data_IF_666832034146
#
_entry.id   IF_666832034146
#
_cell.length_a   1.000
_cell.length_b   1.000
_cell.length_c   1.000
_cell.angle_alpha   90.00
_cell.angle_beta   90.00
_cell.angle_gamma   90.00
#
_symmetry.space_group_name_H-M   'P 1'
#
loop_
_entity.id
_entity.type
_entity.pdbx_description
1 polymer ?
#
# COMPACT_ATOMS: atom_id res chain seq x y z
N UNK A 1 42.90 -38.98 58.79
CA UNK A 1 42.50 -37.28 58.63
C UNK A 1 41.46 -37.29 58.43
N UNK A 2 40.80 -36.82 59.42
CA UNK A 2 38.87 -36.69 59.61
C UNK A 2 38.75 -35.48 58.37
N UNK A 3 38.11 -35.43 57.27
CA UNK A 3 37.42 -33.89 56.56
C UNK A 3 36.09 -33.99 57.39
N UNK A 4 35.79 -32.56 58.03
CA UNK A 4 34.77 -32.56 58.37
C UNK A 4 33.47 -31.95 57.41
N UNK A 5 32.59 -32.10 57.49
CA UNK A 5 31.48 -32.10 56.65
C UNK A 5 30.96 -31.06 57.03
N UNK A 6 30.78 -29.92 56.34
CA UNK A 6 30.08 -28.30 56.36
C UNK A 6 28.79 -29.02 56.24
N UNK A 7 28.06 -27.77 56.98
CA UNK A 7 26.39 -28.15 57.45
C UNK A 7 25.71 -27.15 56.45
N UNK A 8 25.47 -27.92 55.59
CA UNK A 8 24.89 -26.97 54.12
C UNK A 8 23.10 -26.61 54.75
N UNK A 9 22.94 -26.82 55.82
CA UNK A 9 21.41 -26.64 56.32
C UNK A 9 21.16 -24.64 56.68
N UNK A 10 22.06 -23.94 57.13
CA UNK A 10 22.16 -22.52 57.18
C UNK A 10 21.87 -21.44 55.42
N UNK A 11 22.45 -22.03 54.83
CA UNK A 11 22.54 -21.59 53.21
C UNK A 11 21.26 -21.97 52.48
N UNK A 12 20.23 -23.13 52.47
CA UNK A 12 19.24 -23.00 51.95
C UNK A 12 18.06 -22.00 52.96
N UNK A 13 18.10 -22.16 53.96
CA UNK A 13 17.35 -21.02 55.04
C UNK A 13 17.08 -19.76 54.35
N UNK A 14 18.37 -19.36 54.26
CA UNK A 14 18.72 -18.09 53.46
C UNK A 14 18.20 -17.84 52.13
N UNK A 15 18.27 -18.64 51.51
CA UNK A 15 18.04 -18.63 49.74
C UNK A 15 16.40 -18.18 49.63
N UNK A 16 16.03 -19.77 50.47
CA UNK A 16 14.25 -19.54 50.44
C UNK A 16 13.32 -18.52 50.82
N UNK A 17 14.41 -17.38 52.26
CA UNK A 17 13.38 -16.16 52.65
C UNK A 17 14.09 -15.13 51.57
N UNK A 18 15.10 -15.03 51.13
CA UNK A 18 15.53 -13.83 49.66
C UNK A 18 14.53 -14.20 49.02
N UNK A 19 14.47 -15.82 47.94
CA UNK A 19 13.40 -15.92 47.06
C UNK A 19 11.66 -15.38 47.40
N UNK A 20 11.51 -15.80 48.65
CA UNK A 20 10.36 -15.21 48.83
C UNK A 20 10.52 -13.77 49.22
N UNK A 21 11.28 -13.31 49.80
CA UNK A 21 11.29 -11.46 50.09
C UNK A 21 10.86 -11.07 48.17
N UNK A 22 11.77 -11.37 47.14
CA UNK A 22 12.19 -11.06 46.05
C UNK A 22 10.89 -10.89 45.13
N UNK A 23 9.87 -12.87 45.80
CA UNK A 23 8.58 -12.73 44.80
C UNK A 23 7.63 -11.99 45.78
N UNK A 24 7.87 -11.15 47.00
CA UNK A 24 7.02 -10.54 47.28
C UNK A 24 7.06 -9.20 46.71
N UNK A 25 8.38 -8.76 46.89
CA UNK A 25 8.82 -7.17 46.50
C UNK A 25 8.26 -7.10 44.88
N UNK A 26 8.43 -7.86 44.13
CA UNK A 26 8.30 -8.01 42.96
C UNK A 26 6.81 -7.73 42.39
N UNK A 27 5.50 -8.60 43.50
CA UNK A 27 4.48 -8.60 43.34
C UNK A 27 3.40 -7.66 43.76
N UNK A 28 4.10 -6.35 45.56
CA UNK A 28 3.19 -5.51 45.43
C UNK A 28 3.70 -4.83 44.19
N UNK A 29 4.35 -4.20 42.88
CA UNK A 29 3.64 -3.21 42.53
C UNK A 29 2.57 -3.40 41.36
N UNK A 30 2.86 -4.82 40.95
CA UNK A 30 1.92 -5.36 40.29
C UNK A 30 0.23 -5.47 40.77
N UNK A 31 0.02 -5.42 42.07
CA UNK A 31 -1.03 -5.87 43.06
C UNK A 31 -1.62 -4.77 42.93
N UNK A 32 -0.76 -3.35 43.23
CA UNK A 32 -1.09 -2.14 43.36
C UNK A 32 -1.74 -1.55 42.23
N UNK A 33 -0.83 -1.90 41.17
CA UNK A 33 -1.51 -0.96 39.54
C UNK A 33 -2.73 -1.32 39.29
N UNK A 34 -3.19 -2.88 39.38
CA UNK A 34 -4.37 -3.37 38.91
C UNK A 34 -5.39 -2.66 39.69
N UNK A 35 -5.04 -2.57 40.98
CA UNK A 35 -6.01 -2.40 42.21
C UNK A 35 -6.30 -0.49 41.23
N UNK A 36 -5.22 0.28 41.12
CA UNK A 36 -5.20 1.23 40.45
C UNK A 36 -6.32 1.31 39.35
N UNK A 37 -6.02 0.41 38.65
CA UNK A 37 -6.83 0.15 36.68
C UNK A 37 -7.93 0.04 37.06
N UNK A 38 -8.37 -0.59 38.18
CA UNK A 38 -9.94 -1.24 38.41
C UNK A 38 -10.46 -0.45 38.61
N UNK A 39 -9.81 0.39 40.18
CA UNK A 39 -10.53 1.83 40.58
C UNK A 39 -10.84 3.00 39.84
N UNK A 40 -10.15 3.14 38.56
CA UNK A 40 -9.73 3.86 37.71
C UNK A 40 -11.65 3.61 36.33
N UNK A 41 -10.97 2.73 36.21
CA UNK A 41 -12.04 1.37 35.69
C UNK A 41 -13.74 1.94 35.35
N UNK A 42 -13.81 1.72 36.89
CA UNK A 42 -15.45 1.54 37.57
C UNK A 42 -15.48 2.89 37.96
N UNK A 43 -14.76 3.78 37.87
CA UNK A 43 -15.37 5.31 38.05
C UNK A 43 -15.82 5.75 36.22
N UNK A 44 -14.66 5.84 35.68
CA UNK A 44 -15.15 5.96 34.28
C UNK A 44 -15.68 5.04 33.26
N UNK A 45 -16.34 3.91 33.59
CA UNK A 45 -16.50 3.15 32.75
C UNK A 45 -17.79 3.93 32.28
N UNK A 46 -18.97 4.15 33.62
CA UNK A 46 -20.05 5.07 33.16
C UNK A 46 -20.52 5.88 32.03
N UNK A 47 -19.34 6.83 31.92
CA UNK A 47 -19.14 8.14 31.50
C UNK A 47 -18.75 7.65 30.05
N UNK A 48 -18.05 6.74 29.59
CA UNK A 48 -18.18 6.05 28.35
C UNK A 48 -19.34 5.66 27.70
N UNK A 49 -20.06 4.47 28.43
CA UNK A 49 -21.15 4.04 28.05
C UNK A 49 -22.17 5.22 27.59
N UNK A 50 -22.37 5.84 28.82
CA UNK A 50 -23.17 7.14 28.42
C UNK A 50 -22.95 8.25 27.84
N UNK A 51 -21.50 8.10 26.92
CA UNK A 51 -21.18 9.61 26.36
C UNK A 51 -21.88 9.56 25.02
N UNK A 52 -22.22 10.88 24.95
CA UNK A 52 -23.17 11.27 23.47
C UNK A 52 -22.60 12.63 23.10
N UNK A 53 -22.56 12.75 21.85
CA UNK A 53 -22.13 14.02 20.94
C UNK A 53 -22.83 14.16 20.24
N UNK A 54 -23.65 15.52 20.36
CA UNK A 54 -24.57 16.31 19.76
C UNK A 54 -24.67 15.91 17.97
N UNK A 55 -23.24 15.54 17.43
CA UNK A 55 -22.73 15.91 16.66
C UNK A 55 -23.07 14.37 15.38
N UNK A 56 -22.82 13.11 16.32
CA UNK A 56 -22.61 11.94 15.73
C UNK A 56 -23.04 10.66 16.75
N UNK A 57 -23.96 10.13 16.08
CA UNK A 57 -24.46 8.20 17.34
C UNK A 57 -23.84 7.55 16.76
N UNK A 58 -23.00 7.06 17.50
CA UNK A 58 -22.15 5.71 17.30
C UNK A 58 -23.24 4.61 16.88
N UNK A 59 -22.57 3.93 15.52
CA UNK A 59 -23.44 2.27 15.51
C UNK A 59 -23.08 1.06 16.95
N UNK A 60 -21.67 1.43 17.12
CA UNK A 60 -21.16 0.77 18.11
C UNK A 60 -21.14 0.94 19.73
N UNK A 61 -22.19 0.01 20.65
CA UNK A 61 -21.16 0.74 21.81
C UNK A 61 -20.24 1.11 22.59
N UNK A 62 -20.14 2.51 22.98
CA UNK A 62 -18.76 3.20 23.31
C UNK A 62 -18.26 2.25 24.67
N UNK A 63 -17.10 2.13 25.27
CA UNK A 63 -16.76 1.53 26.06
C UNK A 63 -15.16 1.85 25.93
N UNK A 64 -14.83 1.92 27.61
CA UNK A 64 -13.19 1.38 28.25
C UNK A 64 -13.43 0.63 27.87
N UNK A 65 -12.11 0.20 27.32
CA UNK A 65 -11.37 -1.45 26.97
C UNK A 65 -10.27 -1.67 27.55
N UNK A 66 -9.46 -0.94 27.89
CA UNK A 66 -8.61 -0.96 29.04
C UNK A 66 -7.90 0.33 29.65
N UNK A 67 -7.43 0.68 31.37
CA UNK A 67 -6.95 1.42 31.59
C UNK A 67 -5.53 0.78 32.13
N UNK A 68 -4.45 1.42 31.83
CA UNK A 68 -3.12 1.32 31.88
C UNK A 68 -2.37 2.55 33.00
N UNK A 69 -1.72 2.63 33.98
CA UNK A 69 -1.03 3.11 35.14
C UNK A 69 0.06 3.23 35.44
N UNK A 70 1.13 4.11 35.06
CA UNK A 70 2.42 3.62 35.52
C UNK A 70 2.46 5.14 36.81
N UNK A 71 2.52 3.94 37.78
CA UNK A 71 2.91 5.16 38.94
C UNK A 71 4.22 5.68 38.78
N UNK A 72 4.92 5.38 38.50
CA UNK A 72 6.40 5.91 38.57
C UNK A 72 6.68 6.96 37.88
N UNK A 73 6.16 7.00 36.50
CA UNK A 73 5.69 8.27 35.70
C UNK A 73 4.41 9.65 36.31
N UNK A 74 3.86 8.69 37.01
CA UNK A 74 2.75 9.37 36.66
C UNK A 74 1.80 9.74 35.57
N UNK A 75 1.72 8.64 34.53
CA UNK A 75 0.64 8.40 33.39
C UNK A 75 -0.62 7.57 33.66
N UNK A 76 -1.11 7.95 33.74
CA UNK A 76 -2.40 6.81 33.07
C UNK A 76 -2.98 7.20 31.43
N UNK A 77 -3.08 5.85 31.04
CA UNK A 77 -4.01 5.72 29.55
C UNK A 77 -5.10 5.10 29.96
N UNK A 78 -6.10 6.05 29.13
CA UNK A 78 -7.59 5.43 28.74
C UNK A 78 -7.60 4.88 27.44
N UNK A 79 -7.73 3.71 27.30
CA UNK A 79 -8.15 3.24 26.09
C UNK A 79 -9.66 2.93 25.85
N UNK A 80 -10.18 3.36 24.78
CA UNK A 80 -11.61 3.38 24.52
C UNK A 80 -11.75 2.93 22.85
N UNK A 81 -12.89 1.64 22.85
CA UNK A 81 -13.16 1.76 21.41
C UNK A 81 -13.45 2.28 20.34
N UNK A 82 -13.42 1.35 19.15
CA UNK A 82 -13.37 2.22 17.70
C UNK A 82 -14.90 2.73 17.57
N UNK A 83 -15.91 2.25 18.27
CA UNK A 83 -16.81 3.42 18.10
C UNK A 83 -16.44 4.83 18.35
N UNK A 84 -15.90 4.65 19.73
CA UNK A 84 -15.69 6.31 20.25
C UNK A 84 -14.67 6.86 19.29
N UNK A 85 -13.81 6.53 18.31
CA UNK A 85 -12.92 6.65 17.78
C UNK A 85 -13.77 7.37 16.50
N UNK A 86 -14.77 6.66 16.34
CA UNK A 86 -15.62 6.84 14.62
C UNK A 86 -16.45 8.94 14.77
N UNK A 87 -16.34 9.18 16.27
CA UNK A 87 -16.83 10.98 16.10
C UNK A 87 -16.13 12.04 15.63
N UNK A 88 -16.67 13.24 14.91
CA UNK A 88 -15.78 14.07 14.93
C UNK A 88 -15.25 14.75 16.21
N UNK A 89 -13.92 14.60 16.27
CA UNK A 89 -13.37 15.30 17.10
C UNK A 89 -12.65 17.04 16.78
N UNK A 90 -13.33 17.84 17.58
CA UNK A 90 -12.84 18.93 17.36
C UNK A 90 -12.16 19.78 18.50
N UNK A 91 -11.24 20.56 18.82
CA UNK A 91 -10.95 21.16 20.03
C UNK A 91 -11.85 21.45 21.16
N UNK A 92 -12.90 21.90 20.75
CA UNK A 92 -13.64 22.06 21.63
C UNK A 92 -14.59 20.65 22.66
N UNK A 93 -14.61 19.61 21.64
CA UNK A 93 -14.64 18.17 21.76
C UNK A 93 -14.30 17.37 22.85
N UNK A 94 -12.48 17.56 22.19
CA UNK A 94 -11.50 16.77 23.20
C UNK A 94 -11.61 18.00 24.63
N UNK A 95 -11.41 19.27 24.68
CA UNK A 95 -11.01 19.89 25.64
C UNK A 95 -12.15 19.51 26.77
N UNK A 96 -13.53 19.35 26.25
CA UNK A 96 -14.73 19.09 27.01
C UNK A 96 -14.66 17.91 27.82
N UNK A 97 -14.17 16.37 26.92
CA UNK A 97 -13.98 15.04 27.28
C UNK A 97 -13.02 14.83 28.16
N UNK A 98 -11.88 15.61 28.21
CA UNK A 98 -10.45 15.96 29.23
C UNK A 98 -11.31 16.62 30.23
N UNK A 99 -11.85 17.80 30.52
CA UNK A 99 -12.44 17.78 31.88
C UNK A 99 -13.05 17.26 32.07
N UNK A 100 -13.94 16.37 31.60
CA UNK A 100 -14.81 15.35 31.99
C UNK A 100 -14.39 14.33 32.67
N UNK A 101 -13.75 13.45 32.02
CA UNK A 101 -12.11 12.73 32.72
C UNK A 101 -11.49 13.06 34.11
N UNK A 102 -11.25 14.50 34.10
CA UNK A 102 -10.05 15.15 35.10
C UNK A 102 -10.87 15.17 36.21
N UNK A 103 -12.18 15.59 36.53
CA UNK A 103 -13.29 16.09 37.65
C UNK A 103 -13.57 14.27 37.22
N UNK A 104 -13.59 13.31 37.11
CA UNK A 104 -13.93 12.09 37.81
C UNK A 104 -13.02 10.78 38.05
N UNK A 105 -11.71 11.87 37.37
CA UNK A 105 -10.41 10.82 37.89
C UNK A 105 -10.62 10.68 39.39
N UNK A 106 -10.41 9.65 40.44
CA UNK A 106 -10.06 9.10 41.68
C UNK A 106 -8.52 9.61 42.13
N UNK A 107 -8.85 10.68 42.93
CA UNK A 107 -7.38 10.43 43.49
C UNK A 107 -6.56 9.13 43.79
N UNK A 108 -5.00 9.84 44.05
CA UNK A 108 -4.03 10.63 43.50
C UNK A 108 -4.09 10.75 42.22
N UNK A 109 -4.74 9.82 41.59
CA UNK A 109 -4.86 9.97 39.41
C UNK A 109 -5.08 11.11 38.96
N UNK A 110 -5.92 12.37 39.57
CA UNK A 110 -6.36 13.38 39.07
C UNK A 110 -5.33 14.43 39.27
N UNK A 111 -4.05 13.78 39.58
CA UNK A 111 -3.03 14.56 39.37
C UNK A 111 -1.92 14.23 38.35
N UNK A 112 -2.26 13.08 37.90
CA UNK A 112 -1.63 12.11 36.87
C UNK A 112 -1.90 12.87 34.94
N UNK A 113 -0.90 12.65 34.28
CA UNK A 113 -0.76 12.48 32.99
C UNK A 113 -1.67 12.04 32.09
N UNK A 114 -3.07 12.13 31.95
CA UNK A 114 -4.11 11.50 31.49
C UNK A 114 -3.78 11.08 29.88
N UNK A 115 -3.32 10.41 29.03
CA UNK A 115 -3.50 10.17 27.82
C UNK A 115 -5.14 9.45 27.53
N UNK A 116 -6.08 9.42 26.46
CA UNK A 116 -6.81 9.32 25.58
C UNK A 116 -6.90 8.71 24.72
N UNK A 117 -6.59 7.11 24.37
CA UNK A 117 -6.43 6.99 23.72
C UNK A 117 -7.96 6.01 22.49
N UNK A 118 -8.68 6.10 21.54
CA UNK A 118 -9.54 5.64 20.83
C UNK A 118 -9.24 5.41 19.66
N UNK A 119 -9.34 3.80 19.59
CA UNK A 119 -8.86 2.96 18.53
C UNK A 119 -6.95 2.80 18.53
N UNK A 120 -6.44 3.25 19.70
CA UNK A 120 -5.30 3.10 20.19
C UNK A 120 -4.44 4.37 19.35
N UNK A 121 -5.32 5.34 18.89
CA UNK A 121 -4.96 6.72 18.68
C UNK A 121 -5.31 8.19 19.97
N UNK A 122 -4.45 9.20 20.21
CA UNK A 122 -4.59 9.69 21.11
C UNK A 122 -6.20 10.72 20.46
N UNK A 123 -6.65 11.59 21.74
CA UNK A 123 -8.32 11.76 20.83
C UNK A 123 -7.93 13.06 20.15
N UNK A 124 -6.73 13.94 21.06
CA UNK A 124 -6.26 15.23 20.05
C UNK A 124 -5.70 15.01 18.59
N UNK A 125 -5.27 13.74 18.35
CA UNK A 125 -4.49 12.92 17.67
C UNK A 125 -5.75 12.93 16.19
N UNK A 126 -7.41 12.94 16.73
CA UNK A 126 -8.67 12.43 15.65
C UNK A 126 -8.97 14.19 15.61
N UNK A 127 -8.37 15.32 15.61
CA UNK A 127 -9.17 16.55 15.38
C UNK A 127 -8.58 16.41 14.08
N UNK A 128 -9.90 16.77 13.23
CA UNK A 128 -8.95 17.27 11.61
C UNK A 128 -8.47 18.11 11.36
N UNK A 129 -7.48 17.77 10.09
CA UNK A 129 -5.80 18.89 9.71
C UNK A 129 -6.30 20.04 9.51
N UNK A 130 -7.32 20.26 8.70
CA UNK A 130 -7.90 21.56 8.82
C UNK A 130 -7.92 22.78 9.98
N UNK A 131 -8.41 21.88 11.22
CA UNK A 131 -8.46 22.50 12.56
C UNK A 131 -7.13 22.52 13.39
N UNK A 132 -6.16 22.17 12.86
CA UNK A 132 -4.78 21.66 13.34
C UNK A 132 -4.10 23.03 13.20
N UNK A 133 -3.07 23.42 14.17
CA UNK A 133 -1.94 23.98 13.88
C UNK A 133 -0.49 23.42 12.94
N UNK A 134 -1.02 23.78 12.12
CA UNK A 134 0.06 23.16 10.65
C UNK A 134 1.60 23.15 11.37
N UNK A 135 2.10 23.93 12.36
CA UNK A 135 3.46 23.51 12.48
C UNK A 135 3.40 22.01 13.34
N UNK A 136 2.47 21.86 14.19
CA UNK A 136 2.52 20.77 14.68
C UNK A 136 2.32 19.13 13.77
N UNK A 137 1.73 19.41 12.87
CA UNK A 137 1.73 18.30 11.73
C UNK A 137 2.72 18.40 10.76
N UNK A 138 3.63 19.10 10.44
CA UNK A 138 4.77 18.97 9.45
C UNK A 138 5.93 18.28 10.59
N UNK A 139 6.05 18.34 11.73
CA UNK A 139 6.59 17.57 12.47
C UNK A 139 5.97 15.88 12.61
N UNK A 140 5.16 15.42 12.54
CA UNK A 140 4.09 14.53 12.71
C UNK A 140 4.19 13.22 11.61
N UNK A 141 3.79 13.99 10.43
CA UNK A 141 4.22 13.51 8.91
C UNK A 141 5.67 13.45 8.52
N UNK A 142 6.86 14.02 9.26
CA UNK A 142 7.81 14.52 8.66
C UNK A 142 7.98 14.63 7.78
N UNK A 143 9.21 14.43 6.89
CA UNK A 143 9.33 15.49 4.92
C UNK A 143 8.74 14.66 4.40
N UNK A 144 7.36 14.70 3.70
CA UNK A 144 6.46 13.66 2.90
C UNK A 144 7.24 14.08 1.81
N UNK A 145 7.52 15.80 1.49
CA UNK A 145 8.22 16.15 0.71
C UNK A 145 8.95 15.22 -0.33
N UNK A 146 8.76 14.21 -1.49
CA UNK A 146 9.74 13.76 -2.52
C UNK A 146 10.59 14.81 -3.11
N UNK A 147 11.60 15.07 -3.10
CA UNK A 147 12.50 15.75 -3.90
C UNK A 147 12.72 15.00 -4.88
N UNK A 148 12.66 13.81 -5.31
CA UNK A 148 13.52 13.23 -6.65
C UNK A 148 12.33 13.52 -8.24
N UNK A 149 12.89 12.81 -9.19
CA UNK A 149 12.41 12.70 -10.41
C UNK A 149 10.62 12.17 -9.97
N UNK A 150 9.66 12.51 -10.40
CA UNK A 150 8.72 11.77 -10.41
C UNK A 150 8.49 10.77 -10.78
N UNK A 151 7.80 9.47 -10.72
CA UNK A 151 8.07 8.04 -11.14
C UNK A 151 7.52 8.17 -12.82
N UNK A 152 6.63 8.29 -12.64
CA UNK A 152 6.28 8.71 -14.54
C UNK A 152 6.37 10.23 -14.48
N UNK A 153 6.71 11.02 -15.85
CA UNK A 153 6.67 12.04 -16.53
C UNK A 153 6.43 11.84 -18.11
N UNK A 154 4.81 12.07 -18.27
CA UNK A 154 5.00 12.44 -19.62
C UNK A 154 5.85 13.39 -20.36
N UNK A 155 6.31 13.32 -22.03
CA UNK A 155 6.40 14.85 -22.17
C UNK A 155 6.36 15.15 -23.46
N UNK A 156 5.23 14.36 -23.96
CA UNK A 156 4.82 14.80 -25.00
C UNK A 156 3.66 15.61 -25.11
N UNK A 157 3.25 16.08 -23.91
CA UNK A 157 2.14 17.08 -23.45
C UNK A 157 2.55 18.35 -24.31
N UNK A 158 1.78 19.16 -24.97
CA UNK A 158 1.83 20.38 -25.23
C UNK A 158 2.27 21.55 -24.32
N UNK A 159 1.88 21.11 -22.81
CA UNK A 159 2.51 22.56 -21.96
C UNK A 159 3.17 21.46 -20.84
N UNK A 160 3.96 22.12 -19.90
CA UNK A 160 4.63 21.85 -18.76
C UNK A 160 4.07 22.28 -17.60
N UNK A 161 3.55 20.95 -16.79
CA UNK A 161 2.74 21.30 -15.10
C UNK A 161 3.89 21.84 -14.09
N UNK A 162 4.05 22.91 -13.85
CA UNK A 162 4.76 23.42 -13.25
C UNK A 162 4.52 23.63 -11.49
N UNK A 163 3.50 23.77 -11.45
CA UNK A 163 2.30 23.90 -10.13
C UNK A 163 1.37 22.81 -9.74
N UNK A 164 0.73 22.65 -8.80
CA UNK A 164 -0.08 22.19 -8.41
C UNK A 164 0.13 20.74 -7.63
N UNK A 165 -0.38 19.21 -8.31
CA UNK A 165 0.15 18.45 -7.47
C UNK A 165 1.27 17.41 -8.78
N UNK A 166 2.17 18.20 -9.08
CA UNK A 166 3.33 18.07 -9.88
C UNK A 166 4.16 17.38 -8.68
N UNK A 167 4.48 15.93 -9.10
CA UNK A 167 5.83 15.28 -8.41
C UNK A 167 5.23 14.79 -7.18
N UNK A 168 3.81 14.74 -6.96
CA UNK A 168 3.16 13.89 -6.18
C UNK A 168 2.85 12.56 -6.36
N UNK A 169 3.15 11.62 -5.35
CA UNK A 169 2.20 10.26 -5.75
C UNK A 169 0.61 10.36 -5.02
N UNK A 170 0.11 9.58 -5.31
CA UNK A 170 -1.19 9.43 -4.74
C UNK A 170 -1.63 8.12 -5.32
N UNK A 171 -2.64 8.01 -4.01
CA UNK A 171 -3.24 6.44 -4.25
C UNK A 171 -4.90 6.80 -3.73
N UNK A 172 -5.59 6.77 -4.91
CA UNK A 172 -6.82 6.74 -5.38
C UNK A 172 -8.20 5.53 -5.32
N UNK A 173 -8.09 4.88 -4.40
CA UNK A 173 -8.96 3.36 -4.39
C UNK A 173 -10.76 3.92 -4.83
N UNK A 174 -11.31 3.18 -5.81
CA UNK A 174 -12.24 3.57 -6.44
C UNK A 174 -13.06 2.24 -5.53
N UNK A 175 -13.58 2.15 -4.43
CA UNK A 175 -14.26 1.59 -3.38
C UNK A 175 -13.63 -0.45 -4.06
N UNK A 176 -14.32 -0.81 -2.86
CA UNK A 176 -14.13 -2.26 -3.29
C UNK A 176 -14.50 -3.08 -5.16
N UNK A 177 -13.94 -4.30 -5.10
CA UNK A 177 -14.24 -4.60 -6.29
C UNK A 177 -14.89 -6.49 -6.13
N UNK A 178 -15.48 -7.27 -7.28
CA UNK A 178 -15.60 -8.86 -7.23
C UNK A 178 -14.57 -9.30 -6.23
N UNK A 179 -14.62 -10.29 -5.20
CA UNK A 179 -13.75 -11.17 -4.76
C UNK A 179 -14.30 -12.65 -4.88
N UNK A 180 -13.50 -13.76 -4.62
CA UNK A 180 -13.41 -14.95 -4.39
C UNK A 180 -13.92 -15.48 -3.08
N UNK A 181 -14.96 -15.61 -2.78
CA UNK A 181 -15.34 -16.28 -1.73
C UNK A 181 -15.23 -17.95 -1.28
N UNK A 182 -13.88 -18.30 -0.49
CA UNK A 182 -13.87 -19.64 -0.82
C UNK A 182 -14.87 -20.72 -0.03
N UNK A 183 -15.41 -19.88 1.09
CA UNK A 183 -16.53 -20.98 1.89
C UNK A 183 -17.86 -21.57 0.70
N UNK A 184 -17.79 -20.47 -0.37
CA UNK A 184 -18.95 -20.63 -1.54
C UNK A 184 -18.22 -21.04 -2.47
N UNK A 185 -17.00 -20.83 -2.75
CA UNK A 185 -17.01 -20.93 -3.99
C UNK A 185 -17.06 -20.32 -4.94
N UNK A 186 -17.38 -19.19 -4.97
CA UNK A 186 -17.78 -18.55 -5.75
C UNK A 186 -17.71 -16.75 -6.32
N UNK A 187 -17.42 -16.15 -7.44
CA UNK A 187 -17.12 -14.76 -6.90
C UNK A 187 -18.52 -13.93 -6.46
N UNK A 188 -18.23 -13.02 -5.78
CA UNK A 188 -19.64 -11.85 -5.50
C UNK A 188 -19.12 -11.04 -5.26
N UNK A 189 -20.11 -9.48 -4.96
CA UNK A 189 -19.73 -8.09 -4.55
C UNK A 189 -19.56 -8.21 -3.38
N UNK A 190 -18.32 -7.29 -2.85
CA UNK A 190 -18.24 -6.82 -1.49
C UNK A 190 -19.57 -6.41 -0.67
N UNK A 191 -19.84 -5.69 -1.40
CA UNK A 191 -20.83 -4.55 -0.94
C UNK A 191 -22.61 -5.20 -1.58
N UNK A 192 -24.09 -5.45 -1.08
CA UNK A 192 -25.29 -5.57 -1.46
C UNK A 192 -25.22 -4.34 -2.59
N UNK A 193 -26.47 -4.85 -3.16
CA UNK A 193 -27.16 -4.15 -4.46
C UNK A 193 -27.66 -3.34 -3.63
N UNK A 194 -27.12 -1.69 -3.88
CA UNK A 194 -27.85 -0.48 -3.58
C UNK A 194 -28.80 0.03 -5.12
N UNK A 195 -30.11 0.21 -4.63
CA UNK A 195 -31.30 -0.24 -5.64
C UNK A 195 -30.69 -0.88 -7.19
N UNK A 196 -30.51 -0.23 -8.23
CA UNK A 196 -30.01 -1.18 -9.64
C UNK A 196 -28.81 -1.22 -9.55
N UNK A 197 -27.70 -0.44 -8.84
CA UNK A 197 -26.22 -0.89 -9.00
C UNK A 197 -25.66 -1.36 -7.21
N UNK A 198 -24.25 -1.59 -7.46
CA UNK A 198 -23.42 -2.03 -6.13
C UNK A 198 -22.44 -0.59 -5.95
N UNK A 199 -22.23 -0.40 -4.77
CA UNK A 199 -21.13 0.53 -4.41
C UNK A 199 -19.87 0.56 -5.12
N UNK A 200 -19.68 -0.66 -5.45
CA UNK A 200 -18.20 -1.12 -6.00
C UNK A 200 -17.94 -0.03 -7.53
N UNK A 201 -19.28 -0.14 -8.53
CA UNK A 201 -19.34 -0.43 -9.74
C UNK A 201 -19.77 1.69 -9.45
N UNK A 202 -21.08 2.16 -8.92
CA UNK A 202 -21.08 3.19 -8.57
C UNK A 202 -20.20 4.31 -8.41
N UNK A 203 -19.02 4.31 -7.32
CA UNK A 203 -17.75 4.55 -7.12
C UNK A 203 -17.17 4.76 -7.64
N UNK A 204 -16.37 3.73 -8.85
CA UNK A 204 -15.68 2.97 -10.16
C UNK A 204 -16.06 4.55 -11.13
N UNK A 205 -17.64 4.86 -11.17
CA UNK A 205 -17.79 5.32 -12.77
C UNK A 205 -18.04 6.82 -12.86
N UNK A 206 -17.61 7.62 -11.26
CA UNK A 206 -16.84 9.19 -11.14
C UNK A 206 -15.12 8.65 -10.73
N UNK A 207 -14.84 7.67 -10.25
CA UNK A 207 -13.66 8.21 -9.81
C UNK A 207 -12.60 7.63 -11.00
N UNK A 208 -12.58 6.66 -11.84
CA UNK A 208 -12.08 6.41 -13.23
C UNK A 208 -12.16 7.35 -14.36
N UNK A 209 -13.29 8.00 -14.59
CA UNK A 209 -13.69 9.14 -15.81
C UNK A 209 -13.17 10.40 -15.06
N UNK A 210 -13.33 11.03 -13.98
CA UNK A 210 -13.64 12.32 -13.79
C UNK A 210 -12.16 12.66 -12.38
N UNK A 211 -12.72 11.82 -11.34
CA UNK A 211 -11.19 12.32 -10.68
C UNK A 211 -9.53 12.19 -10.75
N UNK A 212 -9.55 10.50 -11.22
CA UNK A 212 -7.82 10.30 -11.51
C UNK A 212 -7.93 11.44 -13.39
N UNK A 213 -8.06 11.56 -13.84
CA UNK A 213 -7.78 12.16 -14.50
C UNK A 213 -7.53 13.56 -14.31
N UNK A 214 -8.55 14.58 -13.73
CA UNK A 214 -8.35 15.68 -13.04
C UNK A 214 -6.71 15.57 -12.03
N UNK A 215 -6.77 14.99 -11.49
CA UNK A 215 -5.17 14.66 -10.66
C UNK A 215 -4.37 14.47 -11.38
N UNK A 216 -4.13 13.77 -12.16
CA UNK A 216 -3.21 13.16 -13.57
C UNK A 216 -3.01 14.90 -13.85
N UNK A 217 -4.12 15.53 -14.35
CA UNK A 217 -3.95 16.86 -15.12
C UNK A 217 -3.39 17.88 -14.04
N UNK A 218 -3.55 17.72 -13.20
CA UNK A 218 -3.06 18.56 -12.01
C UNK A 218 -1.36 18.25 -12.37
N UNK A 219 -1.05 17.39 -12.61
CA UNK A 219 0.53 17.22 -12.15
C UNK A 219 0.76 15.63 -10.88
N UNK A 220 0.03 14.71 -10.77
CA UNK A 220 0.07 13.80 -9.88
C UNK A 220 0.54 13.00 -10.43
N UNK A 221 1.06 11.88 -10.28
CA UNK A 221 1.51 10.22 -10.43
C UNK A 221 0.18 9.41 -9.77
N UNK A 222 -1.03 9.08 -9.80
CA UNK A 222 -1.83 8.94 -9.87
C UNK A 222 -1.71 6.78 -9.51
N UNK A 223 -1.79 6.17 -8.69
CA UNK A 223 -1.73 4.76 -8.54
C UNK A 223 -3.00 4.63 -8.44
N UNK A 224 -3.74 3.08 -8.77
CA UNK A 224 -5.30 2.83 -8.42
C UNK A 224 -5.33 1.46 -8.38
N UNK A 225 -5.01 0.95 -6.89
CA UNK A 225 -4.61 -0.75 -6.23
C UNK A 225 -5.82 -1.31 -6.98
N UNK A 226 -7.33 -0.40 -7.38
CA UNK A 226 -8.04 -1.82 -8.46
C UNK A 226 -7.93 -1.42 -9.40
N UNK A 227 -8.38 -2.15 -10.81
CA UNK A 227 -7.72 -2.11 -12.16
C UNK A 227 -8.61 -0.73 -12.73
N UNK A 228 -8.26 0.13 -13.79
CA UNK A 228 -8.99 0.88 -14.39
C UNK A 228 -8.99 0.75 -15.80
N UNK A 229 -7.94 -0.20 -15.79
CA UNK A 229 -8.15 -0.77 -17.15
C UNK A 229 -9.58 -1.06 -17.96
N UNK A 230 -9.99 -0.89 -19.13
CA UNK A 230 -11.07 -1.30 -19.57
C UNK A 230 -10.91 -2.61 -21.16
N UNK A 231 -9.84 -2.84 -20.99
CA UNK A 231 -9.75 -3.65 -22.23
C UNK A 231 -9.48 -5.13 -21.63
N UNK A 232 -10.30 -6.03 -22.45
CA UNK A 232 -10.59 -7.50 -21.99
C UNK A 232 -9.03 -8.23 -22.55
N UNK A 233 -8.70 -7.97 -23.49
CA UNK A 233 -7.95 -8.52 -24.25
C UNK A 233 -6.26 -8.25 -23.72
N UNK A 234 -5.70 -8.51 -23.13
CA UNK A 234 -4.26 -9.15 -22.31
C UNK A 234 -2.81 -9.77 -23.55
N UNK A 235 -2.52 -8.55 -23.63
CA UNK A 235 -1.11 -8.93 -24.69
C UNK A 235 0.34 -8.51 -24.07
N UNK A 236 1.50 -9.81 -23.58
CA UNK A 236 2.31 -9.54 -22.74
C UNK A 236 3.55 -9.53 -23.91
N UNK A 237 4.57 -8.88 -24.54
CA UNK A 237 5.64 -9.12 -24.59
C UNK A 237 6.70 -8.80 -23.79
N UNK A 238 7.60 -10.04 -23.67
CA UNK A 238 8.49 -10.35 -22.15
C UNK A 238 9.98 -10.54 -23.14
N UNK A 239 11.30 -10.48 -22.57
CA UNK A 239 12.38 -10.70 -23.22
C UNK A 239 12.43 -12.12 -22.90
N UNK A 240 12.15 -13.46 -21.95
CA UNK A 240 12.27 -14.67 -22.03
C UNK A 240 11.76 -15.27 -22.58
N UNK A 241 10.51 -14.81 -23.69
CA UNK A 241 9.05 -15.76 -23.83
C UNK A 241 8.98 -14.70 -25.05
N UNK A 242 9.46 -15.51 -26.25
CA UNK A 242 8.94 -15.60 -27.94
C UNK A 242 7.57 -16.12 -28.08
N UNK A 243 6.44 -15.29 -27.78
CA UNK A 243 5.19 -15.68 -27.84
C UNK A 243 4.56 -15.08 -29.37
N UNK A 244 3.13 -15.68 -29.59
CA UNK A 244 2.43 -15.11 -30.35
C UNK A 244 1.85 -13.89 -30.66
N UNK A 245 2.24 -13.44 -29.56
CA UNK A 245 1.20 -12.59 -29.13
C UNK A 245 2.09 -10.90 -29.08
N UNK A 246 3.45 -11.36 -29.43
CA UNK A 246 4.33 -10.14 -29.76
C UNK A 246 5.67 -10.56 -30.04
N UNK A 247 6.75 -9.65 -30.46
CA UNK A 247 8.19 -9.71 -30.61
C UNK A 247 9.20 -8.70 -29.61
N UNK A 248 9.97 -9.14 -29.53
CA UNK A 248 11.02 -8.54 -28.51
C UNK A 248 12.15 -8.56 -28.76
N UNK A 249 12.74 -7.53 -29.57
CA UNK A 249 14.00 -7.08 -30.07
C UNK A 249 15.15 -6.15 -29.20
N UNK A 250 16.04 -6.73 -29.01
CA UNK A 250 17.48 -5.37 -28.48
C UNK A 250 18.18 -4.43 -30.02
N UNK A 251 18.73 -3.77 -29.62
CA UNK A 251 19.91 -3.31 -30.87
C UNK A 251 20.64 -2.61 -29.95
N UNK A 252 22.02 -3.20 -29.87
CA UNK A 252 23.16 -2.57 -29.16
C UNK A 252 23.49 -1.26 -29.77
N UNK A 253 23.87 -0.24 -29.43
CA UNK A 253 24.59 0.77 -29.52
C UNK A 253 26.16 0.68 -28.93
N UNK A 254 26.73 2.00 -27.95
CA UNK A 254 28.00 1.75 -27.53
C UNK A 254 27.93 0.85 -26.60
N UNK A 255 26.95 0.69 -25.56
CA UNK A 255 27.00 -0.28 -24.85
C UNK A 255 25.70 -1.68 -24.98
N UNK A 256 26.08 -2.62 -24.51
CA UNK A 256 25.12 -3.73 -24.86
C UNK A 256 24.20 -3.92 -23.32
N UNK A 257 22.78 -4.54 -24.01
CA UNK A 257 22.01 -5.20 -23.11
C UNK A 257 22.58 -6.23 -22.64
N UNK A 258 22.58 -6.03 -21.30
CA UNK A 258 23.16 -7.58 -20.47
C UNK A 258 22.69 -7.92 -19.32
N UNK A 259 22.48 -8.90 -18.72
CA UNK A 259 21.33 -9.67 -17.77
C UNK A 259 21.56 -8.91 -16.54
N UNK A 260 20.38 -8.55 -15.97
CA UNK A 260 20.01 -7.54 -15.15
C UNK A 260 20.02 -8.90 -13.59
N UNK A 261 19.41 -9.75 -13.70
CA UNK A 261 19.01 -10.82 -12.98
C UNK A 261 17.77 -11.25 -12.95
N UNK A 262 17.24 -10.82 -11.70
CA UNK A 262 15.49 -11.37 -11.66
C UNK A 262 14.79 -10.87 -12.47
N UNK A 263 13.92 -10.94 -13.40
CA UNK A 263 12.31 -10.36 -13.94
C UNK A 263 10.98 -10.94 -14.00
N UNK A 264 10.34 -10.23 -14.83
CA UNK A 264 8.99 -10.93 -15.19
C UNK A 264 8.89 -12.47 -16.37
N UNK A 265 8.48 -13.32 -15.58
CA UNK A 265 7.89 -14.27 -17.30
C UNK A 265 6.81 -14.47 -16.77
N UNK A 266 5.45 -14.70 -17.34
CA UNK A 266 4.03 -15.25 -17.70
C UNK A 266 4.12 -16.80 -17.46
N UNK A 267 4.58 -17.58 -16.63
CA UNK A 267 4.58 -18.92 -16.91
C UNK A 267 2.85 -19.87 -16.31
N UNK A 268 1.96 -18.99 -16.49
CA UNK A 268 0.91 -19.60 -15.82
C UNK A 268 0.21 -18.24 -15.93
N UNK A 269 -1.38 -18.68 -15.89
CA UNK A 269 -2.56 -17.37 -15.97
C UNK A 269 -3.09 -16.93 -14.52
N UNK A 270 -2.81 -18.24 -13.81
CA UNK A 270 -3.13 -17.91 -12.36
C UNK A 270 -2.24 -18.33 -11.17
N UNK A 271 -1.77 -17.75 -10.27
CA UNK A 271 -0.84 -17.44 -9.65
C UNK A 271 -1.43 -17.96 -8.21
N UNK A 272 -0.63 -19.02 -7.41
CA UNK A 272 -1.00 -19.68 -6.01
C UNK A 272 -0.04 -18.53 -4.87
N UNK A 273 -0.39 -18.57 -4.05
CA UNK A 273 0.31 -18.47 -2.46
C UNK A 273 1.94 -18.27 -3.02
N UNK A 274 2.75 -17.53 -3.12
CA UNK A 274 4.27 -17.45 -2.60
C UNK A 274 4.88 -17.63 -4.41
N UNK A 275 4.05 -17.58 -5.13
CA UNK A 275 4.51 -17.33 -6.69
C UNK A 275 4.41 -16.08 -7.13
N UNK A 276 5.60 -15.76 -7.52
CA UNK A 276 4.97 -13.79 -8.19
C UNK A 276 5.65 -14.16 -9.43
N UNK A 277 5.37 -13.60 -10.75
CA UNK A 277 5.51 -13.64 -12.16
C UNK A 277 7.12 -12.82 -12.19
N UNK A 278 6.81 -11.68 -11.76
CA UNK A 278 8.07 -11.22 -11.59
C UNK A 278 9.62 -11.72 -11.08
N UNK A 279 9.51 -12.49 -10.30
CA UNK A 279 10.17 -13.50 -10.06
C UNK A 279 10.56 -15.12 -10.70
N UNK A 280 10.03 -14.97 -12.04
CA UNK A 280 10.27 -15.78 -12.74
C UNK A 280 10.72 -15.92 -14.19
N UNK A 281 11.28 -15.23 -14.07
CA UNK A 281 12.38 -14.39 -15.92
C UNK A 281 13.09 -13.61 -15.33
N UNK A 282 13.59 -13.25 -16.24
CA UNK A 282 15.38 -12.43 -16.43
C UNK A 282 14.88 -11.03 -16.62
N UNK A 283 15.88 -10.13 -16.26
CA UNK A 283 15.65 -8.76 -16.39
C UNK A 283 16.83 -8.05 -17.31
N UNK A 284 16.63 -7.36 -18.15
CA UNK A 284 17.89 -6.77 -19.19
C UNK A 284 18.32 -5.03 -18.72
N UNK A 285 19.49 -5.41 -18.76
CA UNK A 285 19.92 -3.66 -18.39
C UNK A 285 21.05 -3.04 -19.46
N UNK A 286 21.40 -1.91 -19.63
CA UNK A 286 22.44 -1.60 -20.14
C UNK A 286 22.94 -0.29 -19.80
N UNK A 287 24.21 0.14 -19.76
CA UNK A 287 24.71 1.33 -19.21
C UNK A 287 24.14 2.41 -19.74
N UNK A 288 24.05 3.69 -19.15
CA UNK A 288 23.05 4.86 -19.24
C UNK A 288 24.19 5.70 -19.96
N UNK A 289 23.71 6.14 -21.26
CA UNK A 289 24.70 7.24 -21.71
C UNK A 289 23.88 8.59 -22.10
N UNK A 290 24.32 9.67 -22.77
CA UNK A 290 23.85 10.89 -23.53
C UNK A 290 23.32 11.29 -24.63
N UNK A 291 22.50 11.59 -24.83
CA UNK A 291 21.40 11.82 -26.60
C UNK A 291 22.53 11.51 -27.99
N UNK A 292 23.86 12.19 -27.49
CA UNK A 292 24.70 12.64 -28.21
C UNK A 292 25.63 11.24 -29.07
N UNK A 293 24.88 9.87 -28.33
CA UNK A 293 25.92 8.56 -28.88
C UNK A 293 25.35 7.50 -29.56
N UNK A 294 25.55 6.53 -29.95
CA UNK A 294 24.35 5.42 -30.46
C UNK A 294 24.02 4.88 -29.48
N UNK A 295 22.94 5.03 -29.17
CA UNK A 295 22.33 4.53 -27.94
C UNK A 295 21.94 2.94 -28.47
N UNK A 296 21.51 2.12 -27.29
CA UNK A 296 21.05 0.86 -27.49
C UNK A 296 19.93 1.01 -26.83
N UNK A 297 18.56 0.26 -27.54
CA UNK A 297 17.40 0.07 -27.74
C UNK A 297 16.60 -1.28 -27.29
N UNK A 298 15.76 -0.74 -26.69
CA UNK A 298 14.64 -2.53 -27.17
C UNK A 298 13.22 -1.98 -27.72
N UNK A 299 12.93 -2.85 -28.13
CA UNK A 299 11.54 -2.80 -29.10
C UNK A 299 10.59 -3.48 -28.47
N UNK A 300 9.23 -3.78 -27.63
CA UNK A 300 8.65 -4.45 -27.47
C UNK A 300 7.24 -4.21 -28.79
N UNK A 301 7.14 -5.27 -29.64
CA UNK A 301 6.11 -4.99 -30.72
C UNK A 301 4.73 -6.14 -30.50
N UNK A 302 3.81 -5.60 -29.81
CA UNK A 302 2.93 -6.63 -29.69
C UNK A 302 1.64 -6.79 -30.88
N UNK A 303 1.21 -8.04 -30.83
CA UNK A 303 0.28 -8.69 -32.10
C UNK A 303 -0.96 -8.45 -31.00
N UNK A 304 -2.13 -7.20 -31.11
CA UNK A 304 -3.04 -7.24 -30.54
C UNK A 304 -4.17 -7.68 -31.92
N UNK A 305 -4.98 -7.87 -30.77
CA UNK A 305 -6.03 -9.06 -31.57
C UNK A 305 -6.97 -8.35 -32.23
N UNK A 306 -7.60 -7.27 -32.00
CA UNK A 306 -8.49 -6.24 -32.06
C UNK A 306 -8.03 -4.66 -32.19
N UNK A 307 -8.13 -3.78 -32.92
CA UNK A 307 -8.42 -2.49 -32.81
C UNK A 307 -9.28 -1.52 -31.71
N UNK A 308 -8.21 -0.99 -31.04
CA UNK A 308 -9.30 -0.50 -29.59
C UNK A 308 -7.81 0.54 -28.71
N UNK A 309 -8.78 1.04 -27.72
CA UNK A 309 -8.01 1.47 -26.43
C UNK A 309 -7.29 0.18 -25.52
N UNK A 310 -6.35 0.41 -25.23
CA UNK A 310 -5.27 -0.53 -24.45
C UNK A 310 -3.92 0.49 -23.59
N UNK A 311 -4.48 0.01 -22.12
CA UNK A 311 -3.42 0.50 -21.36
C UNK A 311 -1.81 0.24 -21.61
N UNK A 312 -1.36 0.44 -21.05
CA UNK A 312 0.21 0.37 -21.42
C UNK A 312 0.93 0.52 -20.15
N UNK A 313 1.72 -0.83 -19.40
CA UNK A 313 2.32 -0.86 -18.64
C UNK A 313 3.39 -1.46 -18.73
N UNK A 314 4.32 -1.33 -18.20
CA UNK A 314 5.93 -1.75 -18.35
C UNK A 314 6.57 -2.17 -16.91
N UNK A 315 7.20 -3.17 -17.07
CA UNK A 315 7.79 -3.79 -16.13
C UNK A 315 9.31 -3.51 -16.21
N UNK A 316 10.46 -3.42 -15.10
CA UNK A 316 11.49 -3.43 -15.14
C UNK A 316 12.30 -3.40 -13.76
N UNK A 317 13.76 -3.94 -13.16
CA UNK A 317 14.09 -3.89 -12.25
C UNK A 317 14.68 -2.36 -11.40
N UNK A 318 14.34 -2.22 -10.44
CA UNK A 318 15.27 -1.10 -9.65
C UNK A 318 16.36 -1.47 -8.88
N UNK A 319 17.81 -1.37 -9.70
CA UNK A 319 19.11 -1.74 -8.99
C UNK A 319 19.18 -0.35 -8.33
N UNK A 320 20.76 -0.53 -7.17
CA UNK A 320 20.74 0.58 -6.93
C UNK A 320 21.26 1.43 -7.53
N UNK A 321 22.28 0.75 -9.21
CA UNK A 321 22.47 1.90 -10.09
C UNK A 321 21.41 2.62 -11.09
N UNK A 322 20.40 2.10 -10.91
CA UNK A 322 18.72 3.16 -11.86
C UNK A 322 19.09 3.79 -11.89
N UNK A 323 19.02 4.00 -13.26
CA UNK A 323 18.41 6.43 -13.69
C UNK A 323 17.36 6.43 -13.71
N UNK A 324 16.92 7.81 -12.79
CA UNK A 324 15.70 8.42 -12.93
C UNK A 324 14.77 9.37 -14.14
N UNK A 325 15.19 9.36 -14.84
CA UNK A 325 14.67 9.45 -16.29
C UNK A 325 14.45 8.50 -17.54
N UNK A 326 14.75 7.54 -17.63
CA UNK A 326 14.56 6.24 -18.18
C UNK A 326 13.30 6.62 -19.42
N UNK A 327 14.11 6.75 -20.38
CA UNK A 327 12.90 7.42 -21.84
C UNK A 327 12.27 6.02 -22.36
N UNK A 328 10.83 5.81 -21.93
CA UNK A 328 9.99 5.00 -22.90
C UNK A 328 9.41 6.21 -24.27
N UNK A 329 8.89 5.31 -25.19
CA UNK A 329 7.98 5.21 -26.25
C UNK A 329 7.59 4.73 -26.80
N UNK A 330 6.35 5.13 -26.76
CA UNK A 330 4.55 4.60 -27.00
C UNK A 330 4.83 4.84 -28.29
N UNK A 331 4.68 4.22 -29.00
CA UNK A 331 4.07 4.25 -30.76
C UNK A 331 2.81 3.57 -31.14
N UNK A 332 1.36 4.52 -31.30
CA UNK A 332 0.14 4.14 -31.39
C UNK A 332 -0.49 4.93 -32.54
N UNK A 333 -0.91 3.70 -33.62
CA UNK A 333 -1.44 4.27 -34.89
C UNK A 333 -0.72 5.67 -35.58
N UNK A 334 0.82 5.44 -35.46
CA UNK A 334 1.61 6.04 -36.12
C UNK A 334 1.94 7.74 -34.60
N UNK A 335 1.31 7.62 -33.95
CA UNK A 335 1.11 9.01 -32.90
C UNK A 335 2.82 8.13 -32.17
N UNK A 336 3.60 9.57 -31.50
CA UNK A 336 4.47 9.05 -30.81
C UNK A 336 4.43 10.10 -29.79
N UNK A 337 4.02 9.03 -28.23
CA UNK A 337 4.12 9.43 -27.19
C UNK A 337 4.81 8.64 -26.04
N UNK A 338 6.25 10.33 -25.48
CA UNK A 338 7.02 9.87 -24.62
C UNK A 338 6.75 9.91 -23.21
N UNK A 339 7.53 9.09 -22.45
CA UNK A 339 7.43 9.13 -20.95
C UNK A 339 9.32 9.31 -20.25
N UNK A 340 9.26 9.52 -19.17
CA UNK A 340 10.26 9.53 -18.47
C UNK A 340 9.72 8.46 -17.18
N UNK A 341 10.64 7.40 -16.67
CA UNK A 341 10.40 6.45 -15.43
C UNK A 341 11.31 6.56 -15.17
N UNK A 342 11.18 7.15 -13.24
CA UNK A 342 12.09 6.60 -12.51
C UNK A 342 12.45 5.33 -12.63
N UNK A 343 13.41 4.76 -12.77
CA UNK A 343 13.61 3.34 -12.28
C UNK A 343 14.22 2.74 -10.86
N UNK A 344 14.40 4.09 -10.38
CA UNK A 344 14.64 4.17 -8.86
C UNK A 344 14.07 3.64 -8.13
N UNK A 345 12.74 3.66 -8.63
CA UNK A 345 11.35 2.73 -7.61
C UNK A 345 10.47 1.97 -8.33
N UNK A 346 9.40 1.68 -8.08
CA UNK A 346 8.53 0.57 -8.50
C UNK A 346 8.77 -0.50 -9.77
N UNK A 347 10.18 -1.08 -9.48
CA UNK A 347 10.85 -1.95 -9.90
C UNK A 347 10.20 -3.39 -9.45
N UNK A 348 9.78 -4.80 -10.63
CA UNK A 348 9.26 -6.19 -9.94
C UNK A 348 7.40 -5.73 -10.03
N UNK A 349 7.02 -4.66 -10.70
CA UNK A 349 5.92 -4.57 -10.45
C UNK A 349 5.48 -3.71 -12.15
N UNK A 350 3.40 -4.08 -12.48
CA UNK A 350 3.64 -3.01 -13.83
C UNK A 350 3.08 -1.96 -12.95
N UNK A 351 4.09 -1.11 -14.41
CA UNK A 351 3.91 0.60 -13.71
C UNK A 351 3.10 0.93 -15.52
N UNK A 352 2.09 1.76 -14.65
CA UNK A 352 1.30 2.36 -15.85
C UNK A 352 1.57 3.53 -16.94
N UNK A 353 1.73 3.46 -18.47
CA UNK A 353 2.42 4.91 -18.53
C UNK A 353 1.10 5.57 -18.80
N UNK A 354 0.08 4.67 -19.85
CA UNK A 354 -1.22 5.68 -20.58
C UNK A 354 -2.08 4.62 -20.82
N UNK A 355 -3.19 5.08 -21.58
CA UNK A 355 -4.06 4.60 -22.29
C UNK A 355 -3.99 5.58 -23.97
N UNK A 356 -4.25 4.15 -24.99
CA UNK A 356 -3.44 4.77 -25.88
C UNK A 356 -4.72 3.96 -26.96
N UNK A 357 -5.10 4.20 -28.30
CA UNK A 357 -5.76 3.68 -29.45
C UNK A 357 -4.53 3.15 -30.19
N UNK A 358 -4.35 1.69 -30.63
CA UNK A 358 -3.68 1.19 -31.10
C UNK A 358 -4.45 0.72 -32.27
N UNK A 359 -4.06 -0.04 -33.69
CA UNK A 359 -4.68 -0.50 -34.49
C UNK A 359 -4.05 -2.19 -34.48
N UNK A 360 -5.14 -3.25 -34.49
CA UNK A 360 -5.46 -4.69 -34.64
C UNK A 360 -3.70 -5.34 -35.51
N UNK A 361 -3.53 -6.42 -35.23
CA UNK A 361 -2.03 -6.95 -35.79
C UNK A 361 -0.88 -6.68 -35.12
N UNK A 362 0.33 -6.90 -35.81
CA UNK A 362 1.93 -6.33 -35.17
C UNK A 362 2.16 -5.31 -36.19
N UNK A 363 2.53 -4.03 -35.82
CA UNK A 363 3.71 -3.25 -36.59
C UNK A 363 4.58 -2.29 -35.50
N UNK A 364 5.51 -1.50 -36.34
CA UNK A 364 6.31 -0.80 -35.70
C UNK A 364 5.62 0.70 -35.66
N UNK A 365 4.70 0.58 -35.96
CA UNK A 365 3.59 1.80 -35.28
C UNK A 365 2.50 1.43 -34.27
N UNK A 366 2.80 0.61 -33.67
CA UNK A 366 2.13 -0.10 -32.57
C UNK A 366 3.11 -0.92 -31.11
N UNK A 367 4.12 -0.09 -30.96
CA UNK A 367 5.02 -0.65 -30.15
C UNK A 367 5.20 0.12 -28.56
N UNK A 368 5.86 -0.30 -27.97
CA UNK A 368 7.18 0.29 -27.12
C UNK A 368 8.44 0.21 -26.96
N UNK A 369 8.95 0.84 -27.21
CA UNK A 369 10.56 1.03 -27.41
C UNK A 369 11.21 1.91 -25.61
N UNK A 370 11.83 1.60 -24.96
CA UNK A 370 13.12 1.93 -24.43
C UNK A 370 14.39 2.41 -24.75
N UNK A 371 14.93 3.40 -24.56
CA UNK A 371 16.84 3.46 -25.22
C UNK A 371 17.47 3.67 -23.81
N UNK A 372 18.45 3.35 -23.84
CA UNK A 372 19.59 3.71 -23.05
C UNK A 372 20.10 4.81 -22.54
N UNK A 373 19.11 5.47 -23.11
CA UNK A 373 19.87 7.12 -23.19
C UNK A 373 18.93 7.62 -21.26
N UNK A 374 20.01 8.51 -21.02
CA UNK A 374 19.79 9.15 -19.80
C UNK A 374 20.37 10.55 -19.83
N UNK A 375 19.94 11.35 -18.65
CA UNK A 375 20.50 12.94 -18.59
C UNK A 375 21.75 12.15 -17.38
N UNK A 376 21.17 10.79 -16.22
CA UNK A 376 22.72 10.93 -15.38
C UNK A 376 23.29 9.24 -16.02
N UNK A 377 24.18 9.00 -14.65
CA UNK A 377 24.78 7.88 -14.80
C UNK A 377 24.58 7.10 -14.08
N UNK A 378 24.25 5.68 -14.32
CA UNK A 378 23.70 4.55 -13.98
C UNK A 378 23.12 3.54 -14.77
N UNK A 379 22.28 2.80 -14.86
CA UNK A 379 22.33 1.62 -15.59
C UNK A 379 20.43 1.92 -16.05
N UNK A 380 19.99 1.62 -17.02
CA UNK A 380 18.60 1.69 -17.80
C UNK A 380 18.21 -0.03 -17.35
N UNK A 381 17.26 -0.68 -17.21
CA UNK A 381 16.69 -1.40 -16.65
C UNK A 381 15.03 -1.60 -17.70
N UNK A 382 15.48 -3.00 -18.32
CA UNK A 382 14.01 -3.29 -18.64
C UNK A 382 13.86 -5.38 -18.80
N UNK A 383 12.26 -5.17 -18.76
CA UNK A 383 11.91 -6.15 -18.79
C UNK A 383 10.56 -6.51 -19.69
N UNK A 384 9.32 -6.71 -18.80
CA UNK A 384 8.17 -6.92 -19.71
C UNK A 384 7.32 -5.73 -19.82
N UNK A 385 6.51 -5.58 -21.14
CA UNK A 385 5.09 -4.72 -21.30
C UNK A 385 3.93 -5.19 -22.16
N UNK A 386 3.11 -4.57 -20.97
CA UNK A 386 1.53 -5.38 -21.10
C UNK A 386 0.72 -4.18 -22.03
N UNK A 387 -0.28 -4.80 -22.74
CA UNK A 387 -0.93 -4.07 -23.56
C UNK A 387 -2.00 -4.51 -23.22
N UNK A 388 -3.49 -3.90 -22.26
CA UNK A 388 -4.44 -3.98 -22.00
C UNK A 388 -4.57 -5.56 -20.82
N UNK A 389 -5.62 -5.99 -20.73
CA UNK A 389 -6.06 -7.09 -19.67
C UNK A 389 -6.12 -6.64 -18.08
N UNK A 390 -5.88 -5.41 -17.68
CA UNK A 390 -5.73 -4.43 -16.60
C UNK A 390 -4.06 -4.71 -15.79
N UNK A 391 -4.23 -4.72 -14.56
CA UNK A 391 -3.09 -5.44 -13.99
C UNK A 391 -2.71 -6.82 -13.61
N UNK A 392 -3.53 -7.61 -14.10
CA UNK A 392 -3.56 -8.98 -13.99
C UNK A 392 -4.03 -9.75 -12.89
N UNK A 393 -3.95 -11.09 -13.00
CA UNK A 393 -4.23 -11.91 -11.45
C UNK A 393 -2.73 -12.61 -11.19
N UNK A 394 -2.55 -12.04 -9.96
CA UNK A 394 -1.56 -13.08 -9.15
C UNK A 394 -2.16 -13.61 -7.80
N UNK A 395 -1.32 -14.54 -7.79
CA UNK A 395 -2.23 -15.73 -6.61
C UNK A 395 -3.49 -15.08 -5.92
N UNK A 396 -3.99 -16.42 -5.75
CA UNK A 396 -5.40 -16.74 -5.33
C UNK A 396 -5.77 -17.71 -4.32
N UNK A 397 -4.99 -17.81 -3.39
CA UNK A 397 -5.85 -18.78 -2.02
C UNK A 397 -4.55 -20.12 -2.16
N UNK A 398 -4.63 -20.80 -1.37
CA UNK A 398 -3.57 -21.99 -1.12
C UNK A 398 -4.35 -23.24 -1.72
N UNK A 399 -3.29 -24.60 -1.84
CA UNK A 399 -3.46 -25.23 -2.61
C UNK A 399 -4.95 -26.05 -2.11
N UNK A 400 -5.62 -25.65 -1.27
CA UNK A 400 -6.70 -26.66 -0.13
C UNK A 400 -8.01 -25.81 -0.76
N UNK A 401 -7.72 -24.47 -1.10
CA UNK A 401 -9.06 -23.81 -1.71
C UNK A 401 -9.04 -23.20 -3.00
N UNK A 402 -9.75 -24.88 -4.22
CA UNK A 402 -10.29 -24.45 -5.07
C UNK A 402 -10.47 -22.94 -5.59
N UNK A 403 -9.17 -22.37 -6.90
CA UNK A 403 -9.91 -21.13 -7.10
C UNK A 403 -10.70 -21.38 -8.61
N UNK A 404 -11.26 -20.65 -8.91
CA UNK A 404 -12.11 -20.76 -10.15
C UNK A 404 -11.74 -18.69 -10.93
N UNK A 405 -11.70 -18.56 -12.14
CA UNK A 405 -11.54 -17.74 -12.58
C UNK A 405 -12.51 -16.51 -12.41
N UNK A 406 -13.52 -15.19 -12.47
CA UNK A 406 -14.17 -14.41 -12.37
C UNK A 406 -14.75 -15.17 -14.22
N UNK A 407 -14.69 -15.28 -15.04
CA UNK A 407 -14.40 -15.00 -16.31
C UNK A 407 -14.90 -13.66 -16.88
N UNK A 408 -14.58 -12.40 -15.40
CA UNK A 408 -15.07 -10.72 -16.05
C UNK A 408 -13.93 -10.01 -16.34
N UNK A 409 -14.06 -9.10 -16.96
CA UNK A 409 -12.69 -8.23 -16.74
C UNK A 409 -12.39 -7.82 -15.63
N UNK A 410 -10.94 -7.41 -15.81
CA UNK A 410 -10.60 -6.86 -14.59
C UNK A 410 -10.87 -6.13 -13.57
N UNK A 411 -11.09 -4.93 -14.30
CA UNK A 411 -11.56 -3.62 -13.38
C UNK A 411 -13.31 -3.86 -12.87
N UNK A 412 -13.89 -5.16 -12.61
CA UNK A 412 -14.71 -5.38 -11.98
C UNK A 412 -14.32 -6.45 -10.75
N UNK A 413 -13.28 -6.64 -10.78
CA UNK A 413 -12.31 -7.97 -9.63
C UNK A 413 -11.34 -6.31 -8.22
N UNK A 414 -11.42 -6.92 -7.92
CA UNK A 414 -10.70 -6.21 -6.18
C UNK A 414 -9.68 -6.04 -6.15
N UNK A 415 -9.01 -5.34 -5.32
CA UNK A 415 -7.32 -5.06 -5.74
C UNK A 415 -6.51 -5.77 -5.48
N UNK A 416 -6.55 -7.06 -5.95
CA UNK A 416 -6.09 -7.96 -5.12
C UNK A 416 -4.24 -8.10 -5.57
N UNK A 417 -4.10 -7.39 -7.02
CA UNK A 417 -2.75 -7.96 -7.49
C UNK A 417 -1.65 -6.56 -6.52
N UNK A 418 -2.21 -5.42 -6.21
CA UNK A 418 -1.09 -4.89 -4.74
C UNK A 418 -1.42 -5.18 -3.36
N UNK A 419 -2.61 -5.58 -3.47
CA UNK A 419 -2.33 -6.43 -2.01
C UNK A 419 -1.73 -8.05 -1.76
N UNK A 420 -1.21 -8.61 -2.80
CA UNK A 420 -0.60 -9.69 -3.18
C UNK A 420 0.97 -9.19 -3.46
N UNK A 421 1.21 -8.44 -4.35
CA UNK A 421 2.58 -8.22 -4.78
C UNK A 421 3.48 -7.16 -3.69
N UNK A 422 2.69 -6.30 -3.24
CA UNK A 422 2.98 -4.69 -2.71
C UNK A 422 2.74 -5.06 -0.80
N UNK A 423 1.81 -6.10 -0.66
CA UNK A 423 1.10 -6.58 0.74
C UNK A 423 1.61 -7.23 1.48
N UNK A 424 1.06 -7.85 2.41
CA UNK A 424 1.69 -9.20 3.14
C UNK A 424 1.18 -10.35 1.95
N UNK A 425 1.72 -11.57 1.95
CA UNK A 425 1.49 -12.94 1.61
C UNK A 425 0.37 -13.69 2.40
N UNK A 426 -0.54 -12.92 3.31
CA UNK A 426 -1.93 -13.75 4.12
C UNK A 426 -2.79 -13.85 3.39
N UNK A 427 -3.15 -14.79 3.23
CA UNK A 427 -4.40 -15.45 2.90
C UNK A 427 -5.55 -14.56 3.10
N UNK A 428 -5.82 -13.69 4.46
CA UNK A 428 -6.59 -13.12 4.97
C UNK A 428 -6.83 -11.60 3.93
N UNK A 429 -5.58 -11.31 2.91
CA UNK A 429 -5.60 -10.01 2.36
C UNK A 429 -6.30 -10.54 0.99
N UNK A 430 -6.13 -11.81 0.55
CA UNK A 430 -6.72 -12.25 -0.67
C UNK A 430 -8.20 -12.57 -0.72
N UNK A 431 -8.63 -12.86 0.08
CA UNK A 431 -10.24 -13.54 -0.08
C UNK A 431 -10.53 -12.47 0.55
N UNK A 432 -10.24 -10.87 0.98
CA UNK A 432 -11.04 -9.56 1.32
C UNK A 432 -11.21 -8.89 -0.05
N UNK A 433 -12.44 -8.27 -0.17
CA UNK A 433 -12.52 -7.45 -0.88
C UNK A 433 -11.69 -6.16 -0.41
N UNK A 434 -11.34 -6.01 0.16
CA UNK A 434 -10.60 -4.69 0.63
C UNK A 434 -9.24 -4.65 -0.06
#
# INVERSE_FOLDING_TARGET
MKVEGYNNRGLRKWFILLSHFLILALSHPLYAQNDAATRIRNRLSDYFVNYTNAAYTSNDPIRLTNVEVNAAQRIVRLYVNAGFASQPFTHETVRRIRQDIERLMPPPYNTYNITILANGTPIEELIPLEWNDTTAEKRRWGSLEYKGNPWVSPMSLPYEITHGLRGRHLVVWPSHGRYFDPTKGTWQWQRPRLYCTTEDIFTQSFVLPFLIPMLENAGANVFVPRERDWQRHEVIVDNDINTPDGTYSETNGTYEWEDAGVGFCKIQDIYFDGENPFTAGTCRKAEAQPRRRQNSQIVWQPRLPEEGQYAVYVSYASLPTSVSDAEYTVRHKGITTRFRVNQQMGGGTWVYLGTFDFAAGSSLDNCVMLSNQSNYRGVVTADAVRFGGGMGNISRGDSIHAFTRSELPRFLEGSRYYAQVQGSSRMDTWTSAA
#
